data_IF_102882616534
#
_entry.id   IF_102882616534
#
_cell.length_a   1.000
_cell.length_b   1.000
_cell.length_c   1.000
_cell.angle_alpha   90.00
_cell.angle_beta   90.00
_cell.angle_gamma   90.00
#
_symmetry.space_group_name_H-M   'P 1'
#
loop_
_entity.id
_entity.type
_entity.pdbx_description
1 polymer ?
#
# COMPACT_ATOMS: atom_id res chain seq x y z
N UNK A 1 25.79 -4.50 -10.49
CA UNK A 1 24.52 -4.19 -10.83
C UNK A 1 23.96 -5.61 -11.69
N UNK A 2 23.18 -6.34 -11.15
CA UNK A 2 22.39 -7.24 -12.08
C UNK A 2 21.31 -6.12 -13.18
N UNK A 3 21.98 -6.03 -13.99
CA UNK A 3 20.83 -5.76 -15.15
C UNK A 3 19.71 -6.45 -15.99
N UNK A 4 19.53 -7.14 -15.24
CA UNK A 4 18.67 -8.77 -16.11
C UNK A 4 17.31 -7.86 -15.87
N UNK A 5 16.25 -7.94 -17.00
CA UNK A 5 15.10 -7.58 -17.24
C UNK A 5 14.20 -8.82 -15.66
N UNK A 6 13.21 -8.07 -15.06
CA UNK A 6 12.48 -8.20 -13.68
C UNK A 6 11.14 -8.45 -14.31
N UNK A 7 10.26 -9.87 -12.94
CA UNK A 7 9.48 -10.19 -13.50
C UNK A 7 8.55 -9.34 -12.33
N UNK A 8 7.39 -8.64 -12.57
CA UNK A 8 7.08 -7.90 -11.69
C UNK A 8 5.54 -8.00 -11.78
N UNK A 9 4.78 -8.49 -10.73
CA UNK A 9 3.32 -8.41 -10.67
C UNK A 9 2.50 -7.32 -9.59
N UNK A 10 1.64 -6.64 -10.71
CA UNK A 10 1.37 -5.40 -10.01
C UNK A 10 0.00 -5.55 -9.74
N UNK A 11 -0.88 -5.36 -8.74
CA UNK A 11 -2.14 -4.95 -8.29
C UNK A 11 -3.06 -4.11 -8.58
N UNK A 12 -3.83 -4.07 -9.31
CA UNK A 12 -4.67 -2.60 -9.41
C UNK A 12 -4.29 -1.23 -10.38
N UNK A 13 -3.68 -2.40 -11.61
CA UNK A 13 -3.15 -1.39 -12.39
C UNK A 13 -3.96 -0.56 -13.68
N UNK A 14 -5.06 -0.83 -13.47
CA UNK A 14 -6.00 -0.38 -14.28
C UNK A 14 -5.55 1.32 -14.25
N UNK A 15 -5.33 2.10 -12.75
CA UNK A 15 -5.45 3.39 -12.88
C UNK A 15 -4.55 4.02 -11.89
N UNK A 16 -4.30 5.67 -11.49
CA UNK A 16 -3.77 5.60 -10.87
C UNK A 16 -2.21 5.16 -10.39
N UNK A 17 -1.65 5.08 -9.04
CA UNK A 17 -0.12 4.90 -9.16
C UNK A 17 0.36 3.63 -9.66
N UNK A 18 -0.79 2.32 -9.38
CA UNK A 18 -0.48 0.84 -10.17
C UNK A 18 -0.71 1.22 -11.63
N UNK A 19 -1.06 1.95 -12.39
CA UNK A 19 -0.69 2.20 -13.72
C UNK A 19 0.51 2.66 -13.89
N UNK A 20 0.91 3.58 -13.37
CA UNK A 20 2.04 4.14 -13.72
C UNK A 20 3.08 3.56 -12.99
N UNK A 21 3.40 2.55 -12.31
CA UNK A 21 4.04 1.50 -11.96
C UNK A 21 4.28 0.49 -13.10
N UNK A 22 2.99 0.23 -13.44
CA UNK A 22 2.50 -1.00 -14.77
C UNK A 22 4.40 -0.11 -15.80
N UNK A 23 3.51 0.74 -16.30
CA UNK A 23 4.00 1.94 -17.20
C UNK A 23 5.55 1.27 -16.99
N UNK A 24 5.97 2.48 -16.20
CA UNK A 24 7.43 2.52 -15.83
C UNK A 24 8.29 1.55 -15.58
N UNK A 25 7.75 0.10 -14.58
CA UNK A 25 8.68 -0.99 -15.03
C UNK A 25 8.16 -1.48 -16.56
N UNK A 26 7.72 -1.44 -17.24
CA UNK A 26 7.50 -1.54 -19.04
C UNK A 26 8.77 -0.75 -19.81
N UNK A 27 8.37 0.20 -19.39
CA UNK A 27 9.51 1.19 -19.76
C UNK A 27 10.70 1.26 -19.76
N UNK A 28 10.85 0.70 -18.46
CA UNK A 28 12.37 0.02 -17.80
C UNK A 28 13.10 -1.15 -18.81
N UNK A 29 12.23 -1.23 -19.27
CA UNK A 29 12.56 -3.02 -19.84
C UNK A 29 12.22 -4.14 -19.17
N UNK A 30 11.07 -4.28 -18.27
CA UNK A 30 10.79 -5.27 -17.45
C UNK A 30 9.83 -5.94 -17.81
N UNK A 31 9.02 -7.04 -17.16
CA UNK A 31 7.76 -7.85 -17.86
C UNK A 31 7.06 -7.48 -16.74
N UNK A 32 5.59 -7.53 -17.07
CA UNK A 32 4.74 -6.73 -15.72
C UNK A 32 3.44 -7.82 -15.95
N UNK A 33 3.04 -8.65 -15.26
CA UNK A 33 1.79 -9.19 -14.83
C UNK A 33 1.22 -7.70 -14.55
N UNK A 34 0.34 -6.72 -15.09
CA UNK A 34 -0.93 -6.14 -14.65
C UNK A 34 -2.19 -6.35 -14.74
N UNK A 35 -2.94 -6.13 -13.57
CA UNK A 35 -3.94 -6.54 -12.70
C UNK A 35 -5.03 -5.87 -12.79
N UNK A 36 -6.30 -6.23 -12.94
CA UNK A 36 -7.44 -5.35 -12.28
C UNK A 36 -8.72 -6.30 -12.32
N UNK A 37 -9.81 -6.01 -11.71
CA UNK A 37 -11.01 -6.52 -11.74
C UNK A 37 -11.65 -6.94 -13.49
N UNK A 38 -11.31 -5.58 -13.98
CA UNK A 38 -11.86 -5.71 -15.35
C UNK A 38 -10.21 -5.63 -16.67
N UNK A 39 -9.69 -6.80 -17.02
CA UNK A 39 -8.78 -6.69 -17.22
C UNK A 39 -8.58 -6.17 -18.98
N UNK A 40 -9.95 -6.00 -19.71
CA UNK A 40 -10.03 -5.13 -20.81
C UNK A 40 -9.62 -3.51 -20.57
N UNK A 41 -9.53 -2.94 -19.01
CA UNK A 41 -8.92 -1.71 -18.75
C UNK A 41 -7.28 -1.71 -18.75
N UNK A 42 -6.82 -2.47 -19.79
CA UNK A 42 -5.43 -2.57 -19.67
C UNK A 42 -4.67 -3.05 -21.51
N UNK A 43 -6.01 -3.10 -21.82
CA UNK A 43 -5.65 -3.71 -23.39
C UNK A 43 -4.62 -2.47 -24.12
N UNK A 44 -4.52 -1.15 -24.04
CA UNK A 44 -3.51 0.04 -23.89
C UNK A 44 -2.20 -0.86 -23.70
N UNK A 45 -2.11 -1.24 -22.73
CA UNK A 45 -0.39 -1.73 -22.23
C UNK A 45 -0.02 -2.67 -22.69
N UNK A 46 -1.51 -3.83 -22.74
CA UNK A 46 -0.95 -4.72 -23.83
C UNK A 46 -0.36 -4.71 -25.50
N UNK A 47 -1.32 -3.59 -25.70
CA UNK A 47 -1.02 -2.84 -27.32
C UNK A 47 0.43 -2.36 -27.46
N UNK A 48 0.83 -1.56 -26.67
CA UNK A 48 1.86 -1.05 -26.86
C UNK A 48 3.23 -1.77 -26.46
N UNK A 49 3.17 -2.79 -25.26
CA UNK A 49 4.17 -3.51 -24.37
C UNK A 49 4.80 -5.11 -25.32
N UNK A 50 3.27 -5.62 -26.06
CA UNK A 50 3.35 -6.94 -26.44
C UNK A 50 3.36 -7.96 -25.36
N UNK A 51 4.82 -8.80 -25.46
CA UNK A 51 4.89 -9.96 -24.94
C UNK A 51 5.27 -9.46 -23.47
N UNK A 52 5.87 -8.66 -23.56
CA UNK A 52 6.59 -8.00 -22.05
C UNK A 52 5.41 -7.56 -21.32
N UNK A 53 4.13 -7.71 -21.43
CA UNK A 53 2.95 -7.31 -20.32
C UNK A 53 1.77 -8.47 -20.64
N UNK A 54 1.59 -8.95 -19.43
CA UNK A 54 0.33 -9.68 -19.27
C UNK A 54 -0.76 -9.47 -18.68
N UNK A 55 -2.16 -8.80 -19.14
CA UNK A 55 -3.31 -8.45 -18.13
C UNK A 55 -4.27 -9.43 -17.75
N UNK A 56 -4.30 -9.43 -16.79
CA UNK A 56 -5.05 -10.89 -16.05
C UNK A 56 -6.33 -9.90 -15.14
N UNK A 57 -6.84 -10.64 -14.91
CA UNK A 57 -8.66 -10.67 -13.70
C UNK A 57 -8.04 -10.85 -12.83
N UNK A 58 -7.96 -9.91 -11.57
CA UNK A 58 -7.94 -10.43 -10.57
C UNK A 58 -8.50 -9.17 -9.41
N UNK A 59 -9.62 -10.06 -8.62
CA UNK A 59 -9.69 -9.92 -7.41
C UNK A 59 -9.14 -10.18 -6.14
N UNK A 60 -8.35 -9.29 -5.27
CA UNK A 60 -7.23 -9.25 -4.55
C UNK A 60 -7.97 -9.93 -2.93
N UNK A 61 -9.36 -9.89 -2.99
CA UNK A 61 -10.12 -10.59 -2.25
C UNK A 61 -10.14 -12.35 -2.60
N UNK A 62 -9.81 -12.62 -3.64
CA UNK A 62 -10.07 -14.11 -3.64
C UNK A 62 -8.17 -14.95 -3.55
N UNK A 63 -8.69 -16.09 -2.88
CA UNK A 63 -7.25 -16.56 -2.75
C UNK A 63 -6.53 -16.96 -3.54
N UNK A 64 -8.07 -17.92 -4.47
CA UNK A 64 -7.73 -19.14 -6.04
C UNK A 64 -7.29 -17.78 -6.70
N UNK A 65 -7.52 -16.56 -6.78
CA UNK A 65 -7.11 -15.25 -7.96
C UNK A 65 -5.72 -15.37 -7.64
N UNK A 66 -5.49 -14.78 -6.31
CA UNK A 66 -4.32 -14.47 -5.93
C UNK A 66 -2.82 -15.62 -6.07
N UNK A 67 -3.76 -16.73 -6.15
CA UNK A 67 -2.36 -18.01 -6.20
C UNK A 67 -2.74 -17.90 -8.11
N UNK A 68 -3.78 -18.09 -8.87
CA UNK A 68 -3.60 -17.93 -10.43
C UNK A 68 -2.57 -16.58 -10.93
N UNK A 69 -2.83 -15.82 -10.21
CA UNK A 69 -2.02 -14.57 -10.81
C UNK A 69 -0.51 -14.84 -10.71
N UNK A 70 0.10 -15.46 -9.06
CA UNK A 70 1.69 -15.63 -9.05
C UNK A 70 1.82 -16.79 -10.35
N UNK A 71 0.85 -17.71 -10.22
CA UNK A 71 0.95 -18.91 -10.94
C UNK A 71 1.63 -18.44 -12.57
N UNK A 72 0.77 -17.67 -13.14
CA UNK A 72 0.71 -16.78 -14.49
C UNK A 72 2.31 -16.03 -14.65
N UNK A 73 2.46 -15.31 -13.45
CA UNK A 73 4.01 -14.53 -13.55
C UNK A 73 4.77 -15.95 -14.14
N UNK A 74 5.12 -16.92 -12.89
CA UNK A 74 5.63 -17.85 -13.29
C UNK A 74 5.81 -18.37 -14.83
N UNK A 75 4.73 -18.99 -14.88
CA UNK A 75 4.06 -19.52 -16.35
C UNK A 75 4.55 -18.71 -17.54
N UNK A 76 4.15 -17.59 -17.46
CA UNK A 76 4.06 -16.47 -18.81
C UNK A 76 6.11 -16.54 -18.84
N UNK A 77 6.87 -15.70 -17.77
CA UNK A 77 7.90 -15.13 -18.03
C UNK A 77 9.21 -16.00 -17.02
N UNK A 78 8.71 -16.89 -16.46
CA UNK A 78 9.34 -17.75 -15.98
C UNK A 78 10.01 -17.70 -14.85
N UNK A 79 9.09 -16.57 -13.85
CA UNK A 79 9.42 -16.64 -12.46
C UNK A 79 8.87 -15.35 -11.91
N UNK A 80 8.82 -14.50 -10.91
CA UNK A 80 8.07 -13.35 -10.41
C UNK A 80 9.88 -13.11 -9.50
N UNK A 81 10.12 -11.57 -9.23
CA UNK A 81 11.06 -10.81 -8.34
C UNK A 81 10.04 -10.05 -7.80
N UNK A 82 9.23 -9.64 -7.95
CA UNK A 82 8.72 -8.25 -7.70
C UNK A 82 6.85 -8.41 -7.41
N UNK A 83 6.60 -8.13 -6.21
CA UNK A 83 5.14 -8.01 -6.28
C UNK A 83 4.84 -6.71 -5.31
N UNK A 84 4.11 -5.80 -6.10
CA UNK A 84 3.82 -4.91 -5.48
C UNK A 84 2.11 -4.36 -5.62
N UNK A 85 1.74 -4.92 -3.74
CA UNK A 85 0.51 -4.78 -3.50
C UNK A 85 -0.23 -3.09 -3.30
N UNK A 86 -0.57 -2.98 -4.69
CA UNK A 86 -0.93 -1.07 -4.91
C UNK A 86 -2.65 -1.51 -4.60
N UNK A 87 -3.36 -2.35 -5.18
CA UNK A 87 -4.98 -2.62 -5.31
C UNK A 87 -5.81 -1.72 -3.94
N UNK A 88 -6.37 -0.83 -4.12
CA UNK A 88 -7.01 -0.02 -2.87
C UNK A 88 -8.10 0.88 -3.28
N UNK A 89 -9.14 1.38 -2.49
CA UNK A 89 -9.84 2.55 -2.72
C UNK A 89 -10.37 2.98 -1.13
N UNK A 90 -10.51 4.30 -1.38
CA UNK A 90 -11.04 5.43 -0.05
C UNK A 90 -12.41 5.74 -0.29
N UNK A 91 -12.76 6.14 1.28
CA UNK A 91 -13.72 6.51 1.21
C UNK A 91 -13.35 8.09 2.26
N UNK A 92 -14.83 8.98 2.48
CA UNK A 92 -14.52 10.27 3.18
C UNK A 92 -16.10 10.01 3.72
N UNK A 93 -16.08 9.91 5.29
CA UNK A 93 -17.39 9.68 5.46
C UNK A 93 -17.35 9.92 7.04
N UNK A 94 -18.14 10.44 7.88
CA UNK A 94 -17.97 10.41 9.56
C UNK A 94 -18.10 8.54 9.46
N UNK A 95 -17.72 8.63 10.69
CA UNK A 95 -17.66 7.26 11.39
C UNK A 95 -19.07 6.83 11.81
N UNK A 96 -19.77 7.34 11.95
CA UNK A 96 -21.06 7.23 12.88
C UNK A 96 -22.03 6.97 11.35
N UNK A 97 -21.66 7.55 10.63
CA UNK A 97 -22.48 7.40 8.97
C UNK A 97 -21.89 6.09 8.46
N UNK A 98 -20.75 5.53 8.53
CA UNK A 98 -20.21 4.66 7.67
C UNK A 98 -21.07 3.19 8.12
N UNK A 99 -21.61 2.71 7.24
CA UNK A 99 -22.04 1.35 7.76
C UNK A 99 -20.71 0.60 7.73
N UNK A 100 -21.01 -0.72 8.59
CA UNK A 100 -20.57 -1.67 8.91
C UNK A 100 -19.83 -2.47 7.74
N UNK A 101 -21.12 -2.43 6.89
CA UNK A 101 -20.77 -3.22 5.48
C UNK A 101 -19.39 -2.53 4.52
N UNK A 102 -19.50 -1.38 4.33
CA UNK A 102 -18.50 -0.04 4.06
C UNK A 102 -17.55 -0.43 5.16
N UNK A 103 -17.66 -0.25 6.04
CA UNK A 103 -16.56 -0.18 6.88
C UNK A 103 -15.37 -1.75 6.49
N UNK A 104 -16.38 -3.14 6.62
CA UNK A 104 -15.45 -4.48 6.43
C UNK A 104 -15.22 -4.26 4.68
N UNK A 105 -15.60 -3.80 3.73
CA UNK A 105 -15.61 -3.97 2.72
C UNK A 105 -13.58 -3.07 2.50
N UNK A 106 -13.57 -2.15 3.03
CA UNK A 106 -12.52 -0.86 2.99
C UNK A 106 -11.39 -2.23 3.78
N UNK A 107 -11.73 -2.78 4.89
CA UNK A 107 -10.37 -3.60 5.43
C UNK A 107 -10.03 -4.91 4.98
N UNK A 108 -11.18 -5.52 4.25
CA UNK A 108 -11.55 -6.86 2.96
C UNK A 108 -9.91 -6.75 1.98
N UNK A 109 -10.66 -5.25 1.22
CA UNK A 109 -9.90 -4.76 -0.02
C UNK A 109 -8.47 -4.14 0.24
N UNK A 110 -8.44 -3.52 1.20
CA UNK A 110 -6.88 -2.89 1.59
C UNK A 110 -6.23 -3.23 2.50
N UNK A 111 -6.41 -4.40 3.32
CA UNK A 111 -5.58 -4.94 3.76
C UNK A 111 -5.96 -6.58 3.52
N UNK A 112 -6.97 -7.44 3.82
CA UNK A 112 -6.79 -8.65 3.96
C UNK A 112 -6.28 -9.17 2.38
N UNK A 113 -6.45 -7.88 1.15
CA UNK A 113 -6.29 -8.67 -0.07
C UNK A 113 -4.91 -8.56 -0.24
N UNK A 114 -3.91 -7.47 0.32
CA UNK A 114 -2.35 -7.72 0.75
C UNK A 114 -2.42 -8.69 1.50
N UNK A 115 -2.69 -9.33 2.75
CA UNK A 115 -2.40 -10.32 3.26
C UNK A 115 -2.17 -11.35 2.33
N UNK A 116 -3.41 -11.63 1.45
CA UNK A 116 -3.67 -12.55 0.47
C UNK A 116 -2.82 -12.78 -0.59
N UNK A 117 -2.65 -11.73 -1.56
CA UNK A 117 -1.59 -11.65 -2.17
C UNK A 117 -0.15 -11.72 -1.75
N UNK A 118 0.47 -11.16 -0.44
CA UNK A 118 1.74 -11.21 0.03
C UNK A 118 1.48 -13.36 0.29
N UNK A 119 0.68 -13.81 0.55
CA UNK A 119 0.46 -15.67 1.50
C UNK A 119 0.86 -16.09 0.36
N UNK A 120 0.19 -15.61 -1.09
CA UNK A 120 0.05 -16.39 -2.13
C UNK A 120 1.75 -16.36 -3.10
N UNK A 121 2.60 -15.47 -2.40
CA UNK A 121 3.81 -15.21 -3.79
C UNK A 121 4.86 -15.69 -2.56
N UNK A 122 4.34 -15.52 -0.97
CA UNK A 122 5.69 -16.17 -0.41
C UNK A 122 6.20 -17.70 -0.31
N UNK A 123 5.24 -18.78 -0.96
CA UNK A 123 6.14 -20.24 -0.90
C UNK A 123 7.32 -19.77 -2.19
N UNK A 124 6.81 -19.28 -3.05
CA UNK A 124 7.67 -19.01 -4.09
C UNK A 124 8.87 -18.52 -4.44
N UNK A 125 8.75 -17.37 -3.14
CA UNK A 125 10.17 -16.27 -2.97
C UNK A 125 10.71 -17.12 -1.73
N UNK A 126 9.79 -17.92 -0.97
CA UNK A 126 11.10 -18.16 0.17
C UNK A 126 11.41 -19.90 -0.51
N UNK A 127 11.21 -20.13 -1.47
CA UNK A 127 11.91 -21.42 -2.18
C UNK A 127 13.31 -21.10 -2.75
N UNK A 128 13.19 -19.54 -3.93
CA UNK A 128 14.16 -19.03 -4.07
C UNK A 128 14.95 -18.56 -3.18
N UNK A 129 14.76 -18.37 -1.88
CA UNK A 129 15.62 -17.00 -1.29
C UNK A 129 15.51 -15.86 -2.03
N UNK A 130 14.67 -15.28 -2.89
CA UNK A 130 14.82 -14.21 -3.45
C UNK A 130 13.34 -13.50 -3.43
N UNK A 131 13.19 -11.84 -3.49
CA UNK A 131 11.65 -11.59 -4.05
C UNK A 131 11.88 -10.12 -3.20
N UNK A 132 10.90 -9.27 -3.80
CA UNK A 132 10.52 -7.87 -2.89
C UNK A 132 9.03 -7.82 -3.04
N UNK A 133 8.68 -7.93 -1.80
CA UNK A 133 7.02 -7.13 -1.45
C UNK A 133 7.32 -5.78 -1.54
N UNK A 134 6.39 -5.06 -2.23
CA UNK A 134 6.56 -3.49 -2.08
C UNK A 134 5.05 -3.61 -2.03
N UNK A 135 4.52 -2.81 -0.23
CA UNK A 135 3.22 -3.11 0.39
C UNK A 135 2.84 -1.44 -0.04
N UNK A 136 2.13 -0.82 -1.11
CA UNK A 136 1.09 0.23 -0.99
C UNK A 136 0.54 0.95 -0.15
N UNK A 137 0.77 1.57 1.23
CA UNK A 137 0.48 1.71 2.19
C UNK A 137 -0.51 3.67 1.90
N UNK A 138 -0.12 4.34 2.72
CA UNK A 138 -0.48 5.96 2.61
C UNK A 138 0.42 6.41 4.02
N UNK A 139 0.22 7.56 3.53
CA UNK A 139 0.54 8.59 4.95
C UNK A 139 -0.56 8.11 6.22
N UNK A 140 -2.02 7.85 5.59
CA UNK A 140 -2.63 7.44 6.46
C UNK A 140 -2.37 6.07 7.24
N UNK A 141 -1.58 5.33 6.89
CA UNK A 141 -0.93 4.25 7.80
C UNK A 141 -0.38 4.72 8.79
N UNK A 142 0.40 6.20 8.57
CA UNK A 142 0.46 6.46 10.24
C UNK A 142 -0.15 7.65 10.69
N UNK A 143 -0.71 8.40 10.15
CA UNK A 143 -2.27 9.14 10.82
C UNK A 143 -3.55 8.79 10.80
N UNK A 144 -4.18 9.10 11.19
CA UNK A 144 -5.52 9.10 11.05
C UNK A 144 -6.44 10.57 10.90
N UNK A 145 -6.54 10.48 8.97
CA UNK A 145 -6.74 11.59 8.29
C UNK A 145 -8.31 11.56 8.69
N UNK A 146 -9.21 12.83 8.90
CA UNK A 146 -10.53 12.96 8.90
C UNK A 146 -11.14 12.09 8.66
N UNK A 147 -12.53 12.05 8.82
CA UNK A 147 -13.48 11.36 7.99
C UNK A 147 -13.01 9.76 7.20
N UNK A 148 -11.72 9.30 7.21
CA UNK A 148 -11.14 8.36 6.44
C UNK A 148 -10.93 7.26 7.54
N UNK A 149 -11.84 6.73 8.22
CA UNK A 149 -11.50 6.06 9.47
C UNK A 149 -11.41 4.80 9.32
N UNK A 150 -12.43 3.79 7.97
CA UNK A 150 -12.03 2.63 8.00
C UNK A 150 -10.83 2.48 6.91
N UNK A 151 -10.56 3.06 6.29
CA UNK A 151 -9.12 3.09 5.62
C UNK A 151 -7.97 3.54 5.95
N UNK A 152 -8.00 4.55 7.04
CA UNK A 152 -6.59 4.47 8.19
C UNK A 152 -6.59 3.12 8.69
N UNK A 153 -7.19 2.55 9.32
CA UNK A 153 -7.74 1.37 9.80
C UNK A 153 -7.13 0.20 8.88
N UNK A 154 -7.57 0.15 7.56
CA UNK A 154 -6.54 -0.53 6.86
C UNK A 154 -4.82 -0.61 6.87
N UNK A 155 -4.57 0.76 6.61
CA UNK A 155 -3.69 0.95 6.11
C UNK A 155 -2.63 0.96 7.31
N UNK A 156 -3.23 1.00 8.62
CA UNK A 156 -2.18 1.01 9.42
C UNK A 156 -1.99 -0.61 10.13
N UNK A 157 -3.20 -1.61 9.65
CA UNK A 157 -3.04 -3.00 9.89
C UNK A 157 -1.95 -3.19 8.50
N UNK A 158 -2.02 -2.82 6.91
CA UNK A 158 -0.86 -3.19 6.72
C UNK A 158 0.25 -2.89 6.87
N UNK A 159 0.81 -1.78 7.52
CA UNK A 159 2.35 -0.88 8.37
C UNK A 159 2.44 -2.04 9.42
N UNK A 160 1.76 -2.28 10.20
CA UNK A 160 1.70 -3.66 11.61
C UNK A 160 2.02 -4.33 10.69
N UNK A 161 1.41 -5.51 10.00
CA UNK A 161 1.30 -6.75 8.98
C UNK A 161 2.88 -6.75 8.37
N UNK A 162 3.34 -5.26 7.74
CA UNK A 162 4.41 -5.92 7.18
C UNK A 162 5.70 -5.60 7.48
N UNK A 163 5.67 -4.42 9.10
CA UNK A 163 6.68 -4.83 9.87
C UNK A 163 7.18 -6.25 10.57
N UNK A 164 6.31 -6.78 10.53
CA UNK A 164 6.03 -8.18 11.19
C UNK A 164 6.91 -9.37 10.31
N UNK A 165 6.23 -8.79 8.93
CA UNK A 165 6.54 -9.99 7.98
C UNK A 165 8.18 -9.53 7.53
N UNK A 166 8.73 -8.34 7.51
CA UNK A 166 9.78 -7.79 7.07
C UNK A 166 10.91 -9.07 8.27
N UNK A 167 10.70 -9.12 9.50
CA UNK A 167 11.26 -9.63 10.45
C UNK A 167 11.22 -11.05 10.42
N UNK A 168 10.35 -11.85 9.86
CA UNK A 168 9.89 -12.86 9.52
C UNK A 168 10.59 -13.18 8.77
N UNK A 169 10.78 -12.91 7.12
CA UNK A 169 11.04 -12.91 5.98
C UNK A 169 12.67 -12.65 5.51
N UNK A 170 12.91 -11.90 6.11
CA UNK A 170 14.38 -11.22 5.92
C UNK A 170 15.52 -11.86 6.00
N UNK A 171 15.73 -13.40 7.03
CA UNK A 171 16.66 -14.24 7.20
C UNK A 171 16.41 -15.41 5.82
N UNK A 172 15.27 -15.23 5.34
CA UNK A 172 15.06 -16.34 3.98
C UNK A 172 15.35 -15.44 2.71
N UNK A 173 16.20 -14.43 2.88
CA UNK A 173 16.63 -13.71 1.18
C UNK A 173 15.10 -12.56 1.18
N UNK A 174 14.44 -12.48 1.53
CA UNK A 174 12.72 -12.03 0.76
C UNK A 174 13.09 -10.66 1.68
N UNK A 175 12.89 -9.19 0.64
CA UNK A 175 12.70 -7.51 0.87
C UNK A 175 11.27 -7.52 0.86
N UNK A 176 10.95 -6.63 1.87
CA UNK A 176 9.75 -6.22 2.29
C UNK A 176 9.84 -4.61 2.10
N UNK A 177 9.38 -3.47 1.60
CA UNK A 177 8.98 -2.84 1.46
C UNK A 177 7.71 -1.90 1.57
N UNK A 178 7.62 -1.07 2.91
CA UNK A 178 6.14 -0.03 2.35
C UNK A 178 6.29 1.21 2.27
N UNK A 179 5.83 1.91 0.92
CA UNK A 179 5.70 2.65 0.50
C UNK A 179 4.30 3.54 0.94
N UNK A 180 4.53 5.04 1.28
CA UNK A 180 3.98 5.43 1.85
C UNK A 180 3.62 6.80 0.87
N UNK A 181 2.76 7.04 -0.01
CA UNK A 181 2.04 8.21 -0.56
C UNK A 181 1.36 9.28 0.47
N UNK A 182 2.01 10.58 -0.38
CA UNK A 182 0.88 11.50 0.03
C UNK A 182 0.12 11.64 -1.01
N UNK A 183 -0.63 12.65 -1.63
CA UNK A 183 -1.68 13.71 -2.50
C UNK A 183 -0.52 12.91 -3.81
N UNK A 184 -1.02 12.29 -4.47
CA UNK A 184 -0.84 12.35 -6.22
C UNK A 184 -1.87 12.59 -7.20
N UNK A 185 -1.43 13.53 -8.09
CA UNK A 185 -2.43 13.38 -9.43
C UNK A 185 -3.05 12.02 -9.67
N UNK A 186 -3.54 11.23 -9.37
CA UNK A 186 -5.05 10.66 -9.39
C UNK A 186 -6.07 10.32 -9.58
N UNK A 187 -6.66 9.32 -10.13
CA UNK A 187 -7.85 9.53 -9.70
C UNK A 187 -8.56 8.63 -8.25
N UNK A 188 -7.47 8.73 -7.96
CA UNK A 188 -7.72 8.08 -6.39
C UNK A 188 -8.03 9.10 -5.59
N UNK A 189 -7.89 10.63 -5.56
CA UNK A 189 -8.44 11.66 -5.25
C UNK A 189 -10.08 12.17 -5.86
N UNK A 190 -10.43 11.29 -6.66
CA UNK A 190 -11.71 11.59 -7.75
C UNK A 190 -12.61 10.59 -7.54
N UNK A 191 -12.62 9.63 -8.78
CA UNK A 191 -13.29 9.15 -8.82
C UNK A 191 -14.01 7.36 -8.12
N UNK A 192 -12.14 7.10 -7.52
CA UNK A 192 -12.20 5.99 -6.67
C UNK A 192 -11.82 6.64 -5.44
N UNK A 193 -12.25 7.73 -4.50
CA UNK A 193 -12.92 7.86 -3.68
C UNK A 193 -14.19 8.50 -3.37
N UNK A 194 -15.52 7.57 -2.31
CA UNK A 194 -16.67 8.04 -2.36
C UNK A 194 -16.84 9.40 -0.92
N UNK A 195 -17.01 10.33 -1.39
CA UNK A 195 -17.57 11.44 -0.76
C UNK A 195 -18.21 11.59 -0.30
N UNK A 196 -18.57 12.21 1.36
CA UNK A 196 -20.19 11.79 2.19
C UNK A 196 -19.98 12.96 3.03
N UNK A 197 -20.75 13.95 3.20
CA UNK A 197 -20.12 14.80 4.09
C UNK A 197 -20.76 14.59 5.42
N UNK A 198 -22.14 14.12 5.40
CA UNK A 198 -22.61 13.04 6.38
C UNK A 198 -23.41 14.35 7.30
N UNK A 199 -23.89 13.71 8.10
CA UNK A 199 -24.90 14.80 9.44
C UNK A 199 -24.65 16.35 9.44
N UNK A 200 -25.38 17.64 9.49
CA UNK A 200 -24.91 18.70 10.19
C UNK A 200 -23.68 18.51 10.89
N UNK A 201 -23.72 17.99 11.95
CA UNK A 201 -23.07 18.01 13.08
C UNK A 201 -21.79 17.64 12.70
N UNK A 202 -21.11 17.34 11.42
CA UNK A 202 -19.86 16.64 11.46
C UNK A 202 -19.94 17.85 10.05
N UNK A 203 -20.20 18.67 9.33
CA UNK A 203 -19.79 19.92 8.81
C UNK A 203 -18.50 20.28 8.77
N UNK A 204 -18.33 20.65 9.92
CA UNK A 204 -16.78 21.56 10.59
C UNK A 204 -16.05 20.76 10.50
N UNK A 205 -15.64 19.20 10.17
CA UNK A 205 -14.81 18.26 10.07
C UNK A 205 -15.08 17.80 8.56
N UNK A 206 -15.63 16.61 8.50
CA UNK A 206 -15.94 15.56 7.84
C UNK A 206 -16.67 16.50 6.59
N UNK A 207 -16.95 17.23 6.56
CA UNK A 207 -17.56 18.02 5.64
C UNK A 207 -16.95 19.14 4.75
N UNK A 208 -16.17 20.00 5.88
CA UNK A 208 -14.83 20.79 5.67
C UNK A 208 -13.83 19.82 4.54
N UNK A 209 -13.74 18.67 5.62
CA UNK A 209 -12.46 17.65 4.34
C UNK A 209 -12.94 17.37 3.32
N UNK A 210 -14.33 16.73 2.98
CA UNK A 210 -15.41 16.55 1.55
C UNK A 210 -15.08 17.68 0.60
N UNK A 211 -15.17 18.70 1.05
CA UNK A 211 -14.99 20.49 0.05
C UNK A 211 -13.69 20.24 -0.28
N UNK A 212 -12.80 20.48 0.75
CA UNK A 212 -11.29 20.31 0.50
C UNK A 212 -11.12 19.45 -0.35
N UNK A 213 -11.13 18.26 -0.64
CA UNK A 213 -11.24 17.33 -1.25
C UNK A 213 -11.09 17.68 -2.75
N UNK A 214 -12.23 17.57 -3.04
CA UNK A 214 -13.33 17.88 -4.20
C UNK A 214 -12.10 19.40 -4.78
N UNK A 215 -11.92 19.89 -4.11
CA UNK A 215 -10.83 21.16 -4.55
C UNK A 215 -9.43 21.00 -4.69
N UNK A 216 -8.80 19.97 -3.91
CA UNK A 216 -7.90 19.40 -4.04
C UNK A 216 -7.81 17.97 -5.43
N UNK A 217 -8.82 17.77 -6.02
CA UNK A 217 -8.33 17.12 -6.77
C UNK A 217 -8.08 17.88 -7.99
N UNK A 218 -7.11 17.25 -8.88
CA UNK A 218 -5.95 17.74 -10.00
C UNK A 218 -4.88 17.98 -9.17
N UNK A 219 -4.69 19.03 -8.47
CA UNK A 219 -3.84 20.00 -7.48
C UNK A 219 -2.74 19.18 -6.67
N UNK A 220 -3.24 17.64 -6.69
CA UNK A 220 -1.87 17.32 -5.98
C UNK A 220 -0.27 17.50 -6.33
N UNK A 221 0.59 17.47 -5.07
CA UNK A 221 1.84 17.56 -5.71
C UNK A 221 2.57 16.91 -6.20
N UNK A 222 2.55 15.40 -5.80
CA UNK A 222 2.64 14.07 -6.21
C UNK A 222 2.30 13.69 -8.23
N UNK A 223 3.92 13.54 -8.89
CA UNK A 223 3.70 12.65 -9.90
C UNK A 223 3.78 11.59 -9.88
N UNK A 224 2.66 10.87 -10.56
CA UNK A 224 2.49 9.36 -10.61
C UNK A 224 3.85 8.58 -11.39
N UNK A 225 4.62 9.83 -12.06
CA UNK A 225 5.53 8.77 -13.18
C UNK A 225 7.05 8.85 -12.44
N UNK A 226 7.23 9.85 -11.07
CA UNK A 226 7.94 10.02 -10.06
C UNK A 226 7.88 8.83 -9.34
N UNK A 227 6.63 8.70 -8.86
CA UNK A 227 6.16 7.43 -7.48
C UNK A 227 6.99 6.75 -8.61
N UNK A 228 6.60 6.10 -9.84
CA UNK A 228 7.30 4.95 -10.56
C UNK A 228 8.33 4.81 -10.46
N UNK A 229 9.40 5.89 -10.96
CA UNK A 229 10.58 5.80 -10.93
C UNK A 229 11.72 5.40 -9.81
N UNK A 230 10.72 6.27 -8.56
CA UNK A 230 11.09 5.63 -7.51
C UNK A 230 10.91 4.42 -6.88
N UNK A 231 9.93 3.54 -7.02
CA UNK A 231 10.04 2.30 -7.13
C UNK A 231 10.93 1.22 -8.13
N UNK A 232 11.24 1.69 -8.99
CA UNK A 232 12.33 1.23 -9.87
C UNK A 232 13.43 1.39 -8.71
N UNK A 233 13.79 2.78 -8.61
CA UNK A 233 15.30 2.39 -7.61
C UNK A 233 15.15 1.67 -6.70
N UNK A 234 14.09 1.54 -5.63
CA UNK A 234 14.41 0.82 -4.94
C UNK A 234 14.15 -0.53 -4.52
N UNK A 235 13.79 -0.80 -6.00
CA UNK A 235 13.26 -2.60 -6.55
C UNK A 235 15.38 -2.71 -6.93
N UNK A 236 15.63 -1.92 -7.42
CA UNK A 236 17.40 -2.20 -8.12
C UNK A 236 18.42 -2.61 -6.76
N UNK A 237 17.87 -1.98 -5.40
CA UNK A 237 18.47 -1.98 -4.37
C UNK A 237 19.05 -3.74 -3.67
N UNK A 238 20.64 -3.63 -3.58
CA UNK A 238 20.93 -4.93 -2.31
C UNK A 238 19.89 -4.90 -1.09
N UNK A 239 19.50 -3.87 -0.85
CA UNK A 239 19.30 -3.48 0.79
C UNK A 239 18.29 -2.51 0.59
N UNK A 240 16.49 -2.56 0.01
CA UNK A 240 15.92 -1.63 0.25
C UNK A 240 15.90 -1.33 1.70
N UNK A 241 15.00 0.19 1.80
CA UNK A 241 14.13 0.58 3.49
C UNK A 241 13.37 -0.42 3.32
N UNK A 242 13.41 -0.33 4.11
CA UNK A 242 11.95 -0.88 4.61
C UNK A 242 10.67 -0.10 4.95
N UNK A 243 10.69 1.41 5.15
CA UNK A 243 9.63 2.33 4.67
C UNK A 243 10.14 3.60 3.80
N UNK A 244 9.65 3.94 2.77
CA UNK A 244 9.15 5.07 1.90
C UNK A 244 8.50 5.83 1.75
N UNK A 245 8.87 7.09 2.17
CA UNK A 245 7.77 7.95 2.03
C UNK A 245 7.62 8.69 0.60
N UNK A 246 6.60 9.12 0.12
CA UNK A 246 6.26 9.41 -1.37
C UNK A 246 5.73 10.69 -1.54
N UNK A 247 6.43 11.71 -1.86
CA UNK A 247 6.01 13.51 -1.76
C UNK A 247 6.30 13.77 -0.38
N UNK A 248 6.41 15.38 -0.54
CA UNK A 248 6.89 16.31 0.09
C UNK A 248 5.92 16.31 1.89
N UNK A 249 4.58 16.45 1.15
CA UNK A 249 3.34 16.69 2.00
C UNK A 249 3.52 15.21 2.62
N UNK A 250 4.00 14.15 2.09
CA UNK A 250 3.53 12.71 3.12
C UNK A 250 5.04 12.64 4.14
N UNK A 251 6.09 13.22 4.04
CA UNK A 251 7.19 13.61 4.60
C UNK A 251 7.07 14.25 5.80
N UNK A 252 6.55 15.67 5.37
CA UNK A 252 6.25 16.77 6.67
C UNK A 252 5.01 15.97 7.73
N UNK A 253 4.08 15.34 6.98
CA UNK A 253 3.07 15.38 7.78
C UNK A 253 3.61 14.12 8.61
N UNK A 254 4.13 12.78 8.18
CA UNK A 254 4.97 11.91 8.90
C UNK A 254 5.53 12.02 10.27
N UNK A 255 6.73 13.37 9.83
CA UNK A 255 7.85 13.80 10.83
C UNK A 255 7.11 14.80 12.03
N UNK A 256 6.06 15.96 11.53
CA UNK A 256 5.17 15.86 12.77
C UNK A 256 4.51 15.27 13.32
N UNK A 257 3.91 13.90 13.05
CA UNK A 257 3.17 12.78 13.82
C UNK A 257 4.40 12.40 14.44
N UNK A 258 5.22 12.21 13.99
CA UNK A 258 5.93 11.24 15.09
C UNK A 258 6.95 12.10 16.03
N UNK A 259 7.09 13.56 16.23
CA UNK A 259 7.08 13.84 17.08
C UNK A 259 6.30 14.58 18.02
N UNK A 260 4.93 14.57 17.77
CA UNK A 260 3.45 14.74 18.45
C UNK A 260 3.74 13.37 19.26
N UNK A 261 3.34 12.01 18.87
CA UNK A 261 3.39 11.25 19.36
C UNK A 261 4.01 10.43 20.64
N UNK A 262 5.87 11.13 20.17
CA UNK A 262 6.69 11.23 21.15
C UNK A 262 6.88 12.29 22.44
N UNK A 263 5.98 13.28 22.12
CA UNK A 263 5.85 14.43 23.20
C UNK A 263 4.77 13.67 23.81
N UNK A 264 4.13 13.16 23.53
CA UNK A 264 2.66 12.72 23.64
C UNK A 264 3.10 11.62 25.26
N UNK A 265 3.87 10.92 25.08
CA UNK A 265 4.48 9.43 25.51
C UNK A 265 5.10 9.95 26.70
N UNK A 266 6.09 10.69 26.00
CA UNK A 266 7.07 11.51 27.41
C UNK A 266 6.06 11.85 28.44
N UNK A 267 5.41 12.31 28.12
CA UNK A 267 4.29 13.19 29.27
C UNK A 267 3.88 12.06 30.44
N UNK A 268 3.32 11.17 29.70
CA UNK A 268 2.76 10.04 30.21
C UNK A 268 3.52 9.30 30.90
N UNK A 269 5.43 9.26 30.77
CA UNK A 269 6.15 8.47 31.20
C UNK A 269 5.95 7.69 32.54
N UNK A 270 5.56 8.83 33.52
CA UNK A 270 5.56 8.45 34.90
C UNK A 270 4.41 7.32 35.34
N UNK A 271 3.43 7.72 35.08
CA UNK A 271 2.11 6.73 35.12
C UNK A 271 2.69 5.58 33.85
N UNK A 272 3.03 5.64 32.75
CA UNK A 272 3.15 4.24 31.69
C UNK A 272 3.87 3.76 33.05
N UNK A 273 5.13 3.94 33.27
CA UNK A 273 6.34 3.34 33.80
C UNK A 273 5.76 2.66 35.57
N UNK A 274 4.97 3.21 35.51
CA UNK A 274 4.38 2.98 37.47
C UNK A 274 3.55 1.82 37.25
N UNK A 275 3.30 1.02 36.17
CA UNK A 275 2.79 -0.64 36.12
C UNK A 275 3.75 -1.42 36.45
N UNK A 276 4.50 -1.72 36.64
CA UNK A 276 5.45 -2.34 36.28
C UNK A 276 5.83 -2.83 37.82
N UNK A 277 6.21 -4.24 38.24
CA UNK A 277 6.18 -4.47 39.34
C UNK A 277 7.57 -3.70 39.81
N UNK A 278 7.40 -3.81 41.51
CA UNK A 278 8.64 -3.14 42.18
C UNK A 278 9.86 -3.82 41.83
N UNK A 279 11.07 -3.64 41.78
CA UNK A 279 12.37 -3.69 41.75
C UNK A 279 12.54 -4.95 43.13
N UNK A 280 11.98 -6.14 42.80
CA UNK A 280 12.25 -7.47 44.11
C UNK A 280 11.20 -8.37 44.17
N UNK A 281 9.88 -7.77 43.04
CA UNK A 281 8.95 -9.01 43.28
C UNK A 281 9.15 -9.85 41.76
N UNK A 282 10.04 -10.13 41.31
CA UNK A 282 10.47 -10.91 40.17
C UNK A 282 11.26 -12.18 40.26
N UNK A 283 11.21 -12.79 42.17
CA UNK A 283 12.19 -13.63 42.34
C UNK A 283 11.27 -14.37 42.64
N UNK A 284 9.54 -14.51 42.40
CA UNK A 284 8.82 -15.71 43.19
C UNK A 284 7.81 -16.28 41.91
N UNK A 285 8.32 -16.81 40.69
CA UNK A 285 7.57 -17.97 40.17
C UNK A 285 8.41 -18.76 39.59
#
# INVERSE_FOLDING_TARGET
MHTGSKVWLITGSSRGLGRAFAQGALDAGHRVVATARNPLQLSDLVSNYGDRVRALALDVTSEAQARHAIDTAIETFGGLDVLVNNAGYGNVCPVEDTSLADFRAQIETNLFGVIIMTKAALPYFRERRAGHIIQVTSIAGRIGPIGRAPYAAAKFGVEGFSESLYKEVGPLGIKVTIVEPGGFRTDFAGTSTDLREGRPEYDSTVGATVRFQREYDGKQPGDPAKAAAALLQIASLSDPPLRLLLGSDSYHAAEQAALQKLEADRKWKDLSTSTDYASGDISAR
#
